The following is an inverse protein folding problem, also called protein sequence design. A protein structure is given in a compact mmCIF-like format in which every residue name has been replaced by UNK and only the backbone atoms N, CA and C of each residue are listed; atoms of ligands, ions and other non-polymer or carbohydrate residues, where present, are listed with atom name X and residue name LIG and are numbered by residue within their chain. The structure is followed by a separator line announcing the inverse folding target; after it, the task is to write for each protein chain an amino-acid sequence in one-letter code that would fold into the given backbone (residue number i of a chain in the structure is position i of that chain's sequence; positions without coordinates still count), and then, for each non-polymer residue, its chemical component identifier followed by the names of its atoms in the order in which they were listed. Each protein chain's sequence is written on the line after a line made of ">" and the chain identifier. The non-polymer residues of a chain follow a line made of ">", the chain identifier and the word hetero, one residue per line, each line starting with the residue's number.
data_IF_179245088069
#
_entry.id   IF_179245088069
#
_cell.length_a   1.000
_cell.length_b   1.000
_cell.length_c   1.000
_cell.angle_alpha   90.00
_cell.angle_beta   90.00
_cell.angle_gamma   90.00
#
_symmetry.space_group_name_H-M   'P 1'
#
loop_
_entity.id
_entity.type
_entity.pdbx_description
1 polymer ?
#
# COMPACT_ATOMS: atom_id res chain seq x y z
N UNK A 1 -12.43 33.53 -79.35
CA UNK A 1 -12.91 33.84 -77.98
C UNK A 1 -13.01 32.88 -77.38
N UNK A 2 -12.31 32.37 -76.07
CA UNK A 2 -12.81 31.18 -75.26
C UNK A 2 -13.35 31.70 -73.84
N UNK A 3 -14.71 30.99 -73.49
CA UNK A 3 -14.83 30.71 -72.48
C UNK A 3 -14.32 30.13 -71.59
N UNK A 4 -14.80 31.12 -70.22
CA UNK A 4 -13.80 30.51 -68.99
C UNK A 4 -15.28 30.25 -68.02
N UNK A 5 -15.27 28.55 -68.20
CA UNK A 5 -16.36 27.84 -67.75
C UNK A 5 -15.98 28.00 -65.47
N UNK A 6 -16.95 29.25 -65.14
CA UNK A 6 -16.99 29.04 -63.43
C UNK A 6 -17.14 28.12 -62.88
N UNK A 7 -16.22 27.51 -61.99
CA UNK A 7 -16.57 25.62 -61.51
C UNK A 7 -18.18 25.91 -60.74
N UNK A 8 -18.83 24.73 -60.97
CA UNK A 8 -19.90 24.52 -60.41
C UNK A 8 -19.99 24.80 -58.81
N UNK A 9 -21.26 25.36 -58.17
CA UNK A 9 -21.56 25.23 -56.76
C UNK A 9 -21.30 24.18 -55.97
N UNK A 10 -21.27 22.61 -56.26
CA UNK A 10 -21.31 21.67 -55.73
C UNK A 10 -19.74 21.56 -55.36
N UNK A 11 -18.80 22.26 -56.20
CA UNK A 11 -17.58 22.12 -56.05
C UNK A 11 -16.80 23.40 -54.57
N UNK A 12 -17.59 24.10 -54.69
CA UNK A 12 -16.96 25.16 -53.85
C UNK A 12 -18.05 24.88 -52.57
N UNK A 13 -18.78 24.11 -52.24
CA UNK A 13 -19.51 23.54 -51.23
C UNK A 13 -19.00 22.09 -50.98
N UNK A 14 -18.05 21.82 -51.42
CA UNK A 14 -17.31 20.15 -51.33
C UNK A 14 -15.84 20.93 -50.73
N UNK A 15 -16.14 22.38 -50.90
CA UNK A 15 -14.29 22.58 -50.50
C UNK A 15 -14.49 23.18 -49.57
N UNK A 16 -15.67 23.93 -49.05
CA UNK A 16 -16.03 24.64 -47.50
C UNK A 16 -15.95 23.71 -46.66
N UNK A 17 -17.12 22.10 -47.22
CA UNK A 17 -17.33 21.28 -45.96
C UNK A 17 -15.76 20.48 -45.36
N UNK A 18 -14.79 20.63 -46.75
CA UNK A 18 -13.50 19.93 -46.39
C UNK A 18 -12.20 21.06 -45.17
N UNK A 19 -13.00 22.19 -45.21
CA UNK A 19 -12.21 23.28 -44.82
C UNK A 19 -12.26 23.37 -43.43
N UNK A 20 -14.25 23.34 -43.22
CA UNK A 20 -14.41 23.07 -41.77
C UNK A 20 -14.22 21.73 -41.09
N UNK A 21 -14.13 20.24 -42.21
CA UNK A 21 -13.60 19.48 -41.04
C UNK A 21 -12.44 19.19 -40.77
N UNK A 22 -11.12 19.78 -41.35
CA UNK A 22 -9.76 20.20 -40.97
C UNK A 22 -9.99 20.78 -39.69
N UNK A 23 -10.63 21.93 -39.90
CA UNK A 23 -10.30 23.06 -38.51
C UNK A 23 -10.87 22.30 -36.87
N UNK A 24 -11.82 21.06 -37.66
CA UNK A 24 -12.38 20.56 -36.23
C UNK A 24 -11.73 19.63 -35.85
N UNK A 25 -10.99 18.72 -36.78
CA UNK A 25 -10.17 17.74 -36.57
C UNK A 25 -8.47 18.77 -36.09
N UNK A 26 -8.42 19.83 -36.37
CA UNK A 26 -7.19 20.32 -35.29
C UNK A 26 -7.46 21.21 -34.58
N UNK A 27 -8.93 21.04 -34.01
CA UNK A 27 -9.53 21.70 -32.66
C UNK A 27 -10.00 20.52 -31.46
N UNK A 28 -9.30 19.29 -31.77
CA UNK A 28 -9.22 17.87 -30.62
C UNK A 28 -8.33 17.42 -30.38
N UNK A 29 -6.87 18.06 -30.57
CA UNK A 29 -5.85 17.88 -30.53
C UNK A 29 -5.51 18.78 -29.54
N UNK A 30 -5.93 19.44 -28.56
CA UNK A 30 -5.37 20.14 -26.83
C UNK A 30 -5.47 18.72 -26.31
N UNK A 31 -4.95 17.88 -26.00
CA UNK A 31 -4.35 16.97 -25.38
C UNK A 31 -2.81 17.93 -25.20
N UNK A 32 -2.98 18.25 -23.65
CA UNK A 32 -1.59 18.89 -23.21
C UNK A 32 -0.26 17.95 -23.11
N UNK A 33 0.06 17.87 -24.46
CA UNK A 33 1.23 17.10 -24.44
C UNK A 33 2.35 17.41 -22.99
N UNK A 34 1.74 16.64 -21.89
CA UNK A 34 2.99 17.14 -20.59
C UNK A 34 3.80 17.20 -21.37
N UNK A 35 4.82 17.94 -20.97
CA UNK A 35 6.42 17.69 -21.07
C UNK A 35 7.27 16.57 -20.32
N UNK A 36 8.12 15.93 -21.36
CA UNK A 36 8.83 14.76 -21.20
C UNK A 36 9.41 14.64 -19.51
N UNK A 37 10.36 16.24 -19.77
CA UNK A 37 11.19 16.86 -18.64
C UNK A 37 10.26 16.96 -17.49
N UNK A 38 8.81 17.22 -17.29
CA UNK A 38 8.11 17.12 -16.20
C UNK A 38 7.85 15.79 -15.73
N UNK A 39 8.17 14.59 -16.69
CA UNK A 39 7.44 13.21 -15.76
C UNK A 39 9.05 12.76 -15.13
N UNK A 40 9.31 13.20 -14.18
CA UNK A 40 10.30 12.74 -13.29
C UNK A 40 10.50 11.01 -12.73
N UNK A 41 11.36 10.50 -12.29
CA UNK A 41 11.55 9.30 -11.48
C UNK A 41 10.47 9.45 -10.24
N UNK A 42 10.22 10.86 -9.46
CA UNK A 42 8.90 10.80 -8.36
C UNK A 42 7.93 10.35 -9.48
N UNK A 43 7.60 11.30 -10.20
CA UNK A 43 5.92 11.50 -11.14
C UNK A 43 5.71 10.13 -11.36
N UNK A 44 6.98 9.25 -12.20
CA UNK A 44 6.45 7.87 -12.08
C UNK A 44 6.22 7.23 -10.81
N UNK A 45 7.09 7.17 -9.99
CA UNK A 45 7.08 6.42 -8.82
C UNK A 45 5.41 6.82 -8.17
N UNK A 46 4.98 7.83 -8.09
CA UNK A 46 4.08 8.07 -7.35
C UNK A 46 2.64 7.91 -8.60
N UNK A 47 2.77 7.66 -9.56
CA UNK A 47 1.83 7.57 -10.76
C UNK A 47 1.42 5.97 -10.77
N UNK A 48 2.62 5.51 -10.26
CA UNK A 48 2.41 3.64 -10.18
C UNK A 48 2.14 3.09 -8.99
N UNK A 49 2.37 3.83 -7.95
CA UNK A 49 1.98 3.39 -6.63
C UNK A 49 0.50 3.86 -6.36
N UNK A 50 -0.19 4.72 -6.33
CA UNK A 50 -0.73 6.04 -6.02
C UNK A 50 -2.54 4.82 -6.43
N UNK A 51 -2.54 3.87 -7.10
CA UNK A 51 -3.21 3.07 -7.27
C UNK A 51 -3.78 2.26 -5.86
N UNK A 52 -2.36 1.68 -5.37
CA UNK A 52 -2.58 1.12 -4.62
C UNK A 52 -3.15 1.47 -3.32
N UNK A 53 -2.90 2.69 -2.78
CA UNK A 53 -3.25 3.45 -1.76
C UNK A 53 -4.37 4.00 -1.64
N UNK A 54 -4.89 3.61 -0.03
CA UNK A 54 -6.20 3.75 -0.09
C UNK A 54 -5.87 4.52 1.38
N UNK A 55 -7.39 5.38 1.76
CA UNK A 55 -7.60 6.39 2.67
C UNK A 55 -8.20 5.55 3.60
N UNK A 56 -8.04 5.49 4.90
CA UNK A 56 -9.07 4.40 5.98
C UNK A 56 -9.43 5.99 6.80
N UNK A 57 -10.43 5.93 7.07
CA UNK A 57 -11.24 6.45 7.83
C UNK A 57 -12.67 6.21 8.76
N UNK A 58 -12.58 6.38 10.42
CA UNK A 58 -13.24 5.71 10.98
C UNK A 58 -13.66 6.52 12.27
N UNK A 59 -14.67 5.91 12.58
CA UNK A 59 -15.20 6.78 14.12
C UNK A 59 -15.01 6.12 15.45
N UNK A 60 -13.76 6.57 16.16
CA UNK A 60 -13.34 6.22 17.42
C UNK A 60 -14.49 6.69 18.30
N UNK A 61 -14.53 5.49 19.29
CA UNK A 61 -15.19 6.40 20.79
C UNK A 61 -14.19 6.46 22.00
N UNK A 62 -13.60 7.78 21.79
CA UNK A 62 -12.59 7.46 23.39
C UNK A 62 -13.44 8.43 24.45
N UNK A 63 -13.16 8.09 25.64
CA UNK A 63 -13.74 8.44 26.76
C UNK A 63 -13.69 9.83 26.86
N UNK A 64 -14.75 11.12 27.70
CA UNK A 64 -14.11 12.25 27.77
C UNK A 64 -13.08 12.59 28.57
N UNK A 65 -13.57 11.97 29.11
CA UNK A 65 -12.17 11.92 30.89
C UNK A 65 -11.74 10.54 31.12
N UNK A 66 -10.46 10.79 30.65
CA UNK A 66 -9.77 9.33 31.00
C UNK A 66 -9.97 8.84 32.96
N UNK A 67 -9.59 10.07 33.60
CA UNK A 67 -9.95 10.10 35.04
C UNK A 67 -11.31 10.39 35.74
N UNK A 68 -12.10 9.75 34.83
CA UNK A 68 -13.50 9.66 35.57
C UNK A 68 -14.01 8.93 35.30
N UNK A 69 -14.19 7.49 35.64
CA UNK A 69 -15.49 6.19 35.47
C UNK A 69 -16.90 7.22 35.12
N UNK A 70 -17.21 6.37 33.53
CA UNK A 70 -18.79 6.68 33.59
C UNK A 70 -19.22 7.91 32.60
N UNK A 71 -18.22 9.10 32.12
CA UNK A 71 -18.75 10.14 32.02
C UNK A 71 -19.23 10.03 30.83
N UNK A 72 -19.25 9.14 29.73
CA UNK A 72 -19.85 9.10 28.39
C UNK A 72 -18.15 9.36 27.34
N UNK A 73 -18.32 8.84 26.10
CA UNK A 73 -17.21 8.94 25.08
C UNK A 73 -17.72 9.85 24.08
N UNK A 74 -17.11 10.55 23.50
CA UNK A 74 -16.91 11.58 22.41
C UNK A 74 -16.49 10.36 20.86
N UNK A 75 -16.89 11.32 20.22
CA UNK A 75 -16.52 10.45 18.66
C UNK A 75 -15.34 10.99 18.17
N UNK A 76 -14.45 10.65 17.68
CA UNK A 76 -12.89 11.45 17.48
C UNK A 76 -13.02 10.52 15.81
N UNK A 77 -12.78 11.36 14.96
CA UNK A 77 -12.12 10.90 13.61
C UNK A 77 -11.05 10.38 13.56
N UNK A 78 -10.76 9.16 13.36
CA UNK A 78 -9.69 8.41 12.87
C UNK A 78 -9.71 8.59 11.57
N UNK A 79 -7.72 8.76 11.09
CA UNK A 79 -7.64 9.54 9.79
C UNK A 79 -6.08 7.93 9.51
N UNK A 80 -6.02 7.64 8.55
CA UNK A 80 -5.39 6.83 8.08
C UNK A 80 -5.08 6.60 6.59
N UNK A 81 -3.95 5.56 6.19
CA UNK A 81 -3.63 5.30 5.26
C UNK A 81 -3.56 3.52 4.78
N UNK A 82 -4.01 2.76 3.70
CA UNK A 82 -3.91 1.43 4.33
C UNK A 82 -2.69 1.62 2.58
N UNK A 83 -2.19 -0.12 2.38
CA UNK A 83 -1.47 -0.35 1.42
C UNK A 83 -2.62 -1.40 0.51
N UNK A 84 -2.76 -1.59 -0.72
CA UNK A 84 -3.24 -2.86 -1.24
C UNK A 84 -2.09 -3.71 -1.75
N UNK A 85 -2.42 -5.02 -0.73
CA UNK A 85 -0.90 -6.14 -0.75
C UNK A 85 -1.21 -7.23 -1.40
N UNK A 86 -2.70 -7.57 -1.40
CA UNK A 86 -3.18 -9.01 -2.27
C UNK A 86 -4.66 -8.70 -2.93
N UNK A 87 -4.71 -9.06 -4.34
CA UNK A 87 -6.10 -8.46 -5.35
C UNK A 87 -7.44 -8.78 -4.35
N UNK A 88 -7.26 -10.05 -3.54
CA UNK A 88 -8.91 -10.15 -2.81
C UNK A 88 -8.97 -9.33 -1.90
N UNK A 89 -8.30 -8.42 -2.28
CA UNK A 89 -8.63 -7.27 -1.25
C UNK A 89 -7.96 -6.99 0.33
N UNK A 90 -7.09 -7.44 0.80
CA UNK A 90 -5.97 -7.50 1.67
C UNK A 90 -5.38 -6.27 2.00
N UNK A 91 -5.08 -5.28 2.57
CA UNK A 91 -4.68 -3.97 2.71
C UNK A 91 -3.92 -4.17 4.17
N UNK A 92 -2.40 -3.61 3.95
CA UNK A 92 -2.07 -3.50 5.12
C UNK A 92 -1.93 -1.95 5.88
N UNK A 93 -2.16 -2.01 7.20
CA UNK A 93 -2.01 0.05 7.61
C UNK A 93 -1.47 -1.09 9.01
N UNK A 94 -1.14 0.17 9.82
CA UNK A 94 -1.18 0.79 11.29
C UNK A 94 -1.82 0.05 12.04
N UNK A 95 -1.58 -0.73 13.08
CA UNK A 95 -2.76 -1.10 14.32
C UNK A 95 -3.67 0.49 14.72
N UNK A 96 -2.62 1.19 14.93
CA UNK A 96 -3.37 2.72 15.82
C UNK A 96 -4.19 3.20 15.08
N UNK A 97 -4.06 2.97 13.92
CA UNK A 97 -5.10 3.96 12.52
C UNK A 97 -6.73 2.47 12.96
N UNK A 98 -6.56 1.33 12.65
CA UNK A 98 -8.03 0.67 13.39
C UNK A 98 -8.00 0.54 14.55
N UNK A 99 -7.27 0.72 15.93
CA UNK A 99 -7.82 0.05 16.95
C UNK A 99 -9.29 1.17 17.31
N UNK A 100 -9.69 0.44 18.24
CA UNK A 100 -11.08 0.97 18.56
C UNK A 100 -12.25 1.99 17.96
N UNK A 101 -11.76 1.37 16.27
CA UNK A 101 -12.75 1.76 15.44
C UNK A 101 -14.21 0.86 14.97
N UNK A 102 -15.07 1.17 15.28
CA UNK A 102 -16.44 0.61 15.08
C UNK A 102 -16.34 -0.13 13.73
N UNK A 103 -16.37 0.93 12.82
CA UNK A 103 -16.47 1.01 11.53
C UNK A 103 -15.52 1.54 10.72
N UNK A 104 -14.45 0.45 10.15
CA UNK A 104 -13.30 0.98 8.97
C UNK A 104 -13.78 1.31 7.59
N UNK A 105 -13.91 2.26 7.32
CA UNK A 105 -14.49 3.05 5.73
C UNK A 105 -13.19 2.99 5.16
N UNK A 106 -13.18 2.72 4.29
CA UNK A 106 -11.94 2.74 3.00
C UNK A 106 -12.54 3.43 2.00
N UNK A 107 -11.57 4.95 1.32
CA UNK A 107 -11.72 5.07 -0.13
C UNK A 107 -10.53 4.88 -0.69
N UNK A 108 -11.09 4.50 -2.06
CA UNK A 108 -9.94 4.15 -2.85
C UNK A 108 -9.59 5.52 -3.76
N UNK A 109 -8.29 5.37 -4.74
CA UNK A 109 -7.64 6.35 -5.76
C UNK A 109 -9.15 6.74 -6.23
N UNK A 110 -9.75 6.02 -6.65
CA UNK A 110 -11.15 6.29 -7.58
C UNK A 110 -12.16 7.46 -6.89
N UNK A 111 -12.14 7.48 -5.71
CA UNK A 111 -13.05 7.82 -4.66
C UNK A 111 -14.31 7.13 -4.29
N UNK A 112 -14.29 5.54 -5.08
CA UNK A 112 -15.27 5.00 -4.17
C UNK A 112 -14.75 3.92 -2.76
N UNK A 113 -16.19 4.33 -2.14
CA UNK A 113 -15.64 4.33 -0.31
C UNK A 113 -16.37 2.64 -0.38
N UNK A 114 -15.80 1.96 0.51
CA UNK A 114 -16.24 1.07 0.97
C UNK A 114 -15.98 0.29 2.63
N UNK A 115 -16.82 -0.66 2.81
CA UNK A 115 -16.11 -1.12 4.66
C UNK A 115 -15.05 -1.78 4.65
N UNK A 116 -14.41 -1.91 5.31
CA UNK A 116 -13.12 -2.82 5.45
C UNK A 116 -13.58 -3.88 6.84
N UNK A 117 -13.25 -5.13 6.84
CA UNK A 117 -12.88 -5.87 8.15
C UNK A 117 -11.95 -6.17 8.74
N UNK A 118 -11.39 -5.88 9.58
CA UNK A 118 -10.37 -6.43 10.42
C UNK A 118 -9.92 -7.89 10.49
N UNK A 119 -9.42 -8.25 10.01
CA UNK A 119 -8.68 -9.88 9.83
C UNK A 119 -7.70 -10.16 10.86
N UNK A 120 -6.65 -9.20 11.16
CA UNK A 120 -5.69 -9.44 11.78
C UNK A 120 -4.88 -8.14 12.33
N UNK A 121 -4.37 -7.98 13.30
CA UNK A 121 -3.76 -7.17 14.24
C UNK A 121 -2.51 -7.31 15.09
N UNK A 122 -1.19 -6.50 14.99
CA UNK A 122 -0.35 -7.02 16.38
C UNK A 122 -0.41 -5.50 16.70
N UNK A 123 -0.46 -5.52 17.96
CA UNK A 123 -0.17 -3.97 18.91
C UNK A 123 1.60 -3.91 18.85
N UNK A 124 2.40 -5.24 19.24
CA UNK A 124 3.80 -4.67 19.62
C UNK A 124 4.24 -3.97 18.32
N UNK A 125 4.57 -4.47 17.22
CA UNK A 125 4.57 -4.16 15.55
C UNK A 125 4.09 -2.92 15.13
N UNK A 126 2.51 -2.56 16.06
CA UNK A 126 1.55 -1.76 15.44
C UNK A 126 1.19 -2.08 13.94
N UNK A 127 0.85 -2.97 13.60
CA UNK A 127 0.57 -3.94 12.19
C UNK A 127 -1.32 -3.97 12.00
N UNK A 128 -1.56 -4.10 11.66
CA UNK A 128 -3.34 -4.68 11.55
C UNK A 128 -3.10 -5.04 9.46
N UNK A 129 -4.43 -6.37 9.25
CA UNK A 129 -4.56 -6.51 8.54
C UNK A 129 -5.82 -6.38 8.11
N UNK A 130 -6.65 -5.64 7.44
CA UNK A 130 -8.14 -5.31 6.96
C UNK A 130 -8.22 -5.57 5.60
N UNK A 131 -9.63 -5.90 5.56
CA UNK A 131 -9.90 -6.98 3.84
C UNK A 131 -11.03 -5.84 3.57
N UNK A 132 -11.18 -5.42 2.49
CA UNK A 132 -12.44 -4.94 1.44
C UNK A 132 -12.86 -5.60 0.64
N UNK A 133 -13.93 -6.06 0.30
CA UNK A 133 -14.33 -6.83 -0.84
C UNK A 133 -13.92 -6.95 -2.24
N UNK A 134 -13.50 -7.66 -2.56
CA UNK A 134 -12.89 -8.45 -4.25
C UNK A 134 -13.21 -7.09 -5.01
N UNK A 135 -12.77 -6.91 -5.92
CA UNK A 135 -12.89 -5.80 -7.33
C UNK A 135 -11.84 -5.99 -8.10
N UNK A 136 -12.02 -6.19 -9.20
CA UNK A 136 -11.36 -6.72 -10.53
C UNK A 136 -10.25 -5.42 -11.06
N UNK A 137 -10.71 -4.29 -10.33
CA UNK A 137 -10.16 -2.96 -10.58
C UNK A 137 -8.62 -2.58 -9.44
N UNK A 138 -8.44 -3.47 -8.35
CA UNK A 138 -8.01 -3.71 -7.80
C UNK A 138 -6.26 -3.82 -8.21
N UNK A 139 -5.21 -2.71 -7.55
CA UNK A 139 -4.16 -2.69 -8.15
C UNK A 139 -2.50 -2.92 -6.89
N UNK A 140 -1.86 -3.71 -6.88
CA UNK A 140 -1.67 -4.19 -5.38
C UNK A 140 -0.31 -3.21 -5.84
N UNK A 141 0.31 -2.84 -4.40
CA UNK A 141 1.71 -2.09 -4.46
C UNK A 141 2.70 -3.31 -5.07
N UNK A 142 3.82 -2.23 -5.78
CA UNK A 142 4.66 -3.13 -6.40
C UNK A 142 5.95 -2.65 -4.77
N UNK A 143 6.11 -4.21 -4.43
CA UNK A 143 7.11 -3.96 -3.22
C UNK A 143 8.59 -4.24 -3.48
N UNK A 144 9.43 -3.43 -2.68
CA UNK A 144 10.85 -3.65 -2.68
C UNK A 144 11.57 -4.49 -1.37
N UNK A 145 12.62 -4.19 -1.44
CA UNK A 145 12.92 -4.90 0.22
C UNK A 145 13.59 -4.22 0.41
N UNK A 146 13.94 -4.07 2.01
CA UNK A 146 14.13 -2.97 2.88
C UNK A 146 15.91 -3.59 3.76
N UNK A 147 16.17 -4.96 3.07
CA UNK A 147 17.73 -5.06 3.34
C UNK A 147 18.97 -4.77 2.92
N UNK A 148 18.62 -3.63 1.79
CA UNK A 148 19.34 -3.81 0.66
C UNK A 148 19.55 -1.86 0.84
N UNK A 149 18.63 -1.03 1.86
CA UNK A 149 18.84 0.48 2.00
C UNK A 149 20.01 1.00 2.06
N UNK A 150 20.11 1.76 1.58
CA UNK A 150 21.31 2.87 1.78
C UNK A 150 20.65 4.29 2.45
N UNK A 151 21.63 4.68 3.32
CA UNK A 151 21.39 6.10 4.30
C UNK A 151 21.80 6.92 2.95
N UNK A 152 20.91 8.32 2.50
CA UNK A 152 21.36 9.41 1.51
C UNK A 152 20.13 8.38 0.06
N UNK A 153 19.92 7.68 0.40
CA UNK A 153 18.36 7.24 -0.84
C UNK A 153 17.48 8.09 -1.04
N UNK A 154 16.68 8.89 -1.89
CA UNK A 154 15.54 9.40 -2.12
C UNK A 154 14.31 8.60 -1.78
N UNK A 155 13.63 8.96 -1.02
CA UNK A 155 12.21 8.22 -0.16
C UNK A 155 11.01 9.18 -1.24
N UNK A 156 9.76 8.34 -0.95
CA UNK A 156 8.65 9.18 -1.20
C UNK A 156 7.40 8.94 -0.50
N UNK A 157 6.84 9.39 0.22
CA UNK A 157 6.04 9.16 1.38
C UNK A 157 4.52 9.45 1.09
N UNK A 158 3.35 8.37 0.48
CA UNK A 158 2.42 8.46 0.35
C UNK A 158 1.28 8.44 1.44
N UNK A 159 0.17 9.00 1.28
CA UNK A 159 -0.86 9.15 2.24
C UNK A 159 -1.93 9.82 2.01
N UNK A 160 -2.63 9.56 3.27
CA UNK A 160 -4.06 10.76 3.13
C UNK A 160 -3.59 11.74 4.30
N UNK A 161 -2.28 12.76 4.52
CA UNK A 161 -2.36 13.53 5.22
C UNK A 161 -2.84 14.46 5.80
N UNK A 162 -3.63 14.95 6.87
CA UNK A 162 -4.91 15.41 7.45
C UNK A 162 -5.93 15.65 6.62
N UNK A 163 -6.36 14.48 5.98
CA UNK A 163 -7.89 14.19 4.71
C UNK A 163 -7.48 14.89 3.50
N UNK A 164 -6.53 15.10 3.52
CA UNK A 164 -5.54 15.78 1.98
C UNK A 164 -5.76 14.37 1.36
N UNK A 165 -6.44 13.58 0.67
CA UNK A 165 -6.27 12.53 -0.24
C UNK A 165 -4.97 12.71 -1.32
N UNK A 166 -4.25 11.39 -1.35
CA UNK A 166 -3.09 11.34 -1.82
C UNK A 166 -1.99 12.46 -1.39
N UNK A 167 -2.02 12.67 -0.49
CA UNK A 167 -0.70 13.69 -0.14
C UNK A 167 0.49 13.00 -0.35
N UNK A 168 2.06 13.52 -1.02
CA UNK A 168 3.13 13.07 -1.39
C UNK A 168 4.40 13.81 -0.81
N UNK A 169 4.96 13.41 0.11
CA UNK A 169 6.14 14.37 0.52
C UNK A 169 7.38 13.46 0.53
N UNK A 170 8.78 14.17 -0.49
CA UNK A 170 10.03 13.45 -0.30
C UNK A 170 11.04 13.80 0.43
N UNK A 171 11.93 13.03 0.68
CA UNK A 171 13.04 13.19 1.32
C UNK A 171 14.15 12.03 1.05
N UNK A 172 14.71 11.74 1.83
CA UNK A 172 16.08 10.72 2.21
C UNK A 172 16.02 9.89 3.45
N UNK A 173 16.64 8.75 3.29
CA UNK A 173 16.80 8.24 4.40
C UNK A 173 17.72 8.11 4.84
N UNK A 174 17.50 8.86 6.16
CA UNK A 174 18.54 9.37 7.46
C UNK A 174 19.49 8.87 8.18
N UNK A 175 18.47 7.55 8.46
CA UNK A 175 18.91 6.52 9.17
C UNK A 175 18.58 5.29 9.34
N UNK A 176 19.27 4.13 9.73
CA UNK A 176 18.54 2.90 9.93
C UNK A 176 18.78 2.39 11.30
N UNK A 177 17.52 0.96 10.80
CA UNK A 177 17.85 0.73 12.36
C UNK A 177 17.76 1.47 13.95
N UNK A 178 16.83 2.43 13.58
CA UNK A 178 16.13 3.27 14.65
C UNK A 178 15.17 2.65 15.98
N UNK A 179 15.48 2.70 16.79
CA UNK A 179 14.77 2.18 18.08
C UNK A 179 13.89 3.21 18.43
N UNK A 180 12.70 3.78 18.48
CA UNK A 180 12.37 4.89 19.22
C UNK A 180 11.03 4.52 20.08
N UNK A 181 11.60 4.80 21.24
CA UNK A 181 10.58 4.91 22.67
C UNK A 181 9.11 5.73 22.35
N UNK A 182 7.94 5.13 21.72
CA UNK A 182 6.69 6.26 21.84
C UNK A 182 5.91 6.28 23.19
N UNK A 183 6.14 5.59 24.44
CA UNK A 183 5.77 5.91 25.94
C UNK A 183 6.86 4.97 26.72
N UNK A 184 5.91 4.71 28.34
CA UNK A 184 7.13 4.18 29.22
C UNK A 184 6.71 2.27 28.32
N UNK A 185 6.04 1.94 28.05
CA UNK A 185 4.96 0.38 27.77
C UNK A 185 5.34 0.21 26.35
N UNK A 186 5.72 1.12 25.57
CA UNK A 186 5.75 0.76 23.61
C UNK A 186 7.38 1.17 23.38
N UNK A 187 7.39 0.46 22.63
CA UNK A 187 8.79 0.99 21.35
C UNK A 187 8.45 0.34 20.30
N UNK A 188 9.08 0.89 19.02
CA UNK A 188 9.28 0.69 18.03
C UNK A 188 10.87 -0.07 17.81
N UNK A 189 10.93 -1.05 17.37
CA UNK A 189 12.25 -1.78 16.57
C UNK A 189 12.55 -1.24 15.64
N UNK A 190 13.80 -1.38 15.02
CA UNK A 190 14.66 -1.23 13.93
C UNK A 190 13.93 -0.56 12.50
N UNK A 191 13.73 0.64 13.30
CA UNK A 191 12.78 1.82 12.07
C UNK A 191 14.10 2.12 11.24
N UNK A 192 13.08 2.73 9.96
CA UNK A 192 13.87 3.68 8.92
C UNK A 192 13.51 4.82 9.43
N UNK A 193 14.93 5.26 9.15
CA UNK A 193 14.57 7.27 9.39
C UNK A 193 14.55 8.03 8.39
N UNK A 194 13.59 8.61 8.25
CA UNK A 194 13.42 9.95 6.68
C UNK A 194 13.36 11.16 7.14
N UNK A 195 13.75 12.27 6.80
CA UNK A 195 13.21 13.64 6.40
C UNK A 195 12.12 13.65 5.90
N UNK A 196 11.92 13.36 5.10
CA UNK A 196 10.25 13.44 4.43
C UNK A 196 9.43 13.58 5.27
N UNK A 197 8.42 14.16 4.80
CA UNK A 197 7.22 14.75 5.96
C UNK A 197 6.02 13.38 6.35
N UNK A 198 6.19 13.31 7.37
CA UNK A 198 5.16 11.90 8.40
C UNK A 198 4.57 12.97 8.89
N UNK A 199 3.50 12.68 8.82
CA UNK A 199 2.18 13.77 9.24
C UNK A 199 1.01 12.43 9.68
N UNK A 200 0.12 13.14 11.07
CA UNK A 200 -1.17 12.13 11.17
C UNK A 200 -1.78 11.81 9.39
N UNK A 201 -2.18 11.02 9.67
CA UNK A 201 -2.53 10.44 7.95
C UNK A 201 -2.35 9.72 7.51
N UNK A 202 -0.78 10.03 7.24
CA UNK A 202 0.43 9.25 6.07
C UNK A 202 0.38 8.07 6.85
N UNK A 203 0.14 7.52 8.27
CA UNK A 203 0.33 6.25 9.01
C UNK A 203 -0.53 5.10 8.18
N UNK A 204 0.03 3.99 8.07
CA UNK A 204 -0.27 3.12 7.47
C UNK A 204 0.06 3.32 5.80
N UNK A 205 0.63 4.39 5.00
CA UNK A 205 1.03 4.66 3.51
C UNK A 205 2.12 3.91 3.37
N UNK A 206 2.23 3.48 2.51
CA UNK A 206 3.72 3.22 1.71
C UNK A 206 5.08 4.02 2.23
N UNK A 207 6.00 3.65 2.16
CA UNK A 207 7.49 4.79 2.15
C UNK A 207 7.97 4.04 0.77
N UNK A 208 8.21 4.63 0.03
CA UNK A 208 8.40 4.21 -1.55
C UNK A 208 10.21 4.66 -1.72
N UNK A 209 10.45 3.47 -2.35
CA UNK A 209 11.98 3.57 -3.41
C UNK A 209 11.73 4.86 -4.46
N UNK A 210 12.67 5.36 -5.07
CA UNK A 210 12.58 6.19 -6.51
C UNK A 210 12.25 5.44 -7.99
N UNK A 211 12.24 3.95 -7.51
CA UNK A 211 11.46 3.38 -8.82
C UNK A 211 9.87 3.05 -8.21
N UNK A 212 9.79 3.20 -7.26
CA UNK A 212 7.69 3.13 -6.95
C UNK A 212 7.46 1.98 -6.04
N UNK A 213 8.87 1.35 -5.45
CA UNK A 213 9.05 0.00 -4.58
C UNK A 213 8.37 0.41 -3.54
N UNK A 214 7.52 -0.06 -2.99
CA UNK A 214 7.44 0.27 -1.44
C UNK A 214 8.71 -0.57 -0.53
N UNK A 215 9.56 0.62 0.17
CA UNK A 215 10.12 -0.19 0.86
C UNK A 215 10.10 -0.26 2.96
N UNK A 216 8.73 0.64 2.96
CA UNK A 216 8.53 0.92 4.40
C UNK A 216 7.07 0.55 4.43
N UNK A 217 6.31 1.15 5.80
CA UNK A 217 5.11 1.58 6.01
C UNK A 217 5.31 2.49 7.19
N UNK A 218 4.95 3.88 6.57
CA UNK A 218 4.98 5.27 7.30
C UNK A 218 4.10 4.94 8.50
N UNK A 219 5.13 5.36 9.88
CA UNK A 219 4.82 5.63 11.03
C UNK A 219 4.92 6.98 11.38
N UNK A 220 3.61 8.21 11.75
CA UNK A 220 3.57 8.80 11.94
C UNK A 220 3.81 9.08 13.90
N UNK A 221 4.87 8.94 14.39
CA UNK A 221 5.22 8.95 15.65
C UNK A 221 5.33 10.45 16.36
N UNK A 222 4.95 10.69 17.33
CA UNK A 222 5.19 12.63 17.97
C UNK A 222 6.36 12.82 18.53
N UNK A 223 7.38 12.54 17.75
CA UNK A 223 8.59 12.74 18.36
C UNK A 223 9.17 14.26 19.09
N UNK A 224 8.22 14.93 18.73
CA UNK A 224 8.95 16.20 19.08
C UNK A 224 9.69 17.11 17.99
N UNK A 225 10.06 16.54 17.13
CA UNK A 225 10.72 17.41 16.28
C UNK A 225 10.66 17.71 15.23
N UNK A 226 10.89 18.39 13.96
CA UNK A 226 10.74 19.03 12.93
C UNK A 226 11.86 17.61 12.03
N UNK A 227 10.76 17.55 10.69
CA UNK A 227 12.10 16.55 9.64
C UNK A 227 12.62 15.56 10.52
N UNK A 228 11.60 14.38 11.41
CA UNK A 228 11.86 13.51 11.63
C UNK A 228 10.38 12.51 10.99
N UNK A 229 10.64 11.48 10.30
CA UNK A 229 9.76 10.65 9.89
C UNK A 229 10.20 9.17 10.45
N UNK A 230 9.70 8.25 10.08
CA UNK A 230 9.94 6.95 10.78
C UNK A 230 8.65 6.01 9.93
N UNK A 231 9.69 4.64 9.32
CA UNK A 231 8.62 3.40 8.78
C UNK A 231 9.01 2.05 9.01
N UNK A 232 8.16 1.60 9.48
CA UNK A 232 8.26 -0.03 9.56
C UNK A 232 9.20 -0.43 8.25
N UNK A 233 10.34 -1.25 7.93
CA UNK A 233 11.04 -1.90 7.31
C UNK A 233 9.89 -2.76 6.63
N UNK A 234 9.79 -2.63 5.06
CA UNK A 234 8.75 -4.02 4.17
C UNK A 234 9.02 -4.68 4.75
N UNK A 235 10.16 -5.40 4.60
CA UNK A 235 10.63 -6.95 4.83
C UNK A 235 10.01 -7.58 5.94
N UNK A 236 10.37 -6.72 7.36
CA UNK A 236 9.58 -6.86 8.63
C UNK A 236 7.81 -6.81 8.45
N UNK A 237 7.27 -6.09 8.01
CA UNK A 237 5.96 -5.77 8.06
C UNK A 237 5.48 -7.06 7.32
N UNK A 238 5.89 -7.60 6.42
CA UNK A 238 5.61 -8.43 5.76
C UNK A 238 5.82 -10.05 6.37
N UNK A 239 6.47 -10.46 7.17
CA UNK A 239 7.19 -11.66 8.21
C UNK A 239 5.95 -11.55 9.04
N UNK A 240 5.79 -10.02 9.54
CA UNK A 240 4.45 -9.90 10.81
C UNK A 240 3.16 -9.97 10.14
N UNK A 241 2.88 -9.62 9.43
CA UNK A 241 1.69 -9.95 8.47
C UNK A 241 1.52 -11.54 8.39
N UNK A 242 2.24 -11.72 7.92
CA UNK A 242 2.69 -13.52 7.46
C UNK A 242 1.71 -14.77 9.14
N UNK A 243 2.50 -13.97 9.80
CA UNK A 243 2.78 -14.62 11.08
C UNK A 243 0.96 -14.42 11.47
N UNK A 244 0.97 -12.83 11.48
CA UNK A 244 -0.54 -12.59 12.05
C UNK A 244 -1.83 -13.64 11.19
N UNK A 245 -1.85 -13.62 10.24
CA UNK A 245 -2.84 -14.37 9.48
C UNK A 245 -2.55 -15.91 9.74
N UNK A 246 -1.26 -16.14 10.02
CA UNK A 246 -1.26 -17.48 10.05
C UNK A 246 -1.81 -18.23 11.49
N UNK A 247 -1.30 -17.42 12.29
CA UNK A 247 -2.30 -17.03 13.99
C UNK A 247 -3.69 -17.45 13.53
N UNK A 248 -4.29 -16.61 12.60
CA UNK A 248 -5.83 -16.11 12.53
C UNK A 248 -6.18 -17.48 12.32
N UNK A 249 -5.36 -17.97 10.84
CA UNK A 249 -5.79 -19.67 10.59
C UNK A 249 -5.70 -20.80 11.35
N UNK A 250 -4.72 -20.94 12.25
CA UNK A 250 -5.00 -21.91 13.45
C UNK A 250 -6.41 -21.72 14.45
N UNK A 251 -6.91 -20.77 14.35
CA UNK A 251 -8.44 -21.09 15.28
C UNK A 251 -9.53 -21.52 14.34
N UNK A 252 -8.99 -21.00 12.73
CA UNK A 252 -9.92 -21.87 11.88
C UNK A 252 -9.76 -23.14 11.57
N UNK A 253 -9.44 -23.85 11.90
CA UNK A 253 -8.89 -25.40 11.52
C UNK A 253 -8.19 -25.04 9.76
N UNK A 254 -7.59 -24.50 9.05
CA UNK A 254 -6.70 -24.41 8.04
C UNK A 254 -5.57 -24.56 7.96
N UNK A 255 -4.33 -24.90 8.88
CA UNK A 255 -2.98 -24.59 9.41
C UNK A 255 -3.05 -26.11 8.56
N UNK A 256 -1.52 -25.69 7.39
CA UNK A 256 -0.72 -26.73 6.96
C UNK A 256 0.34 -26.98 7.66
N UNK A 257 1.18 -26.91 8.87
CA UNK A 257 2.16 -27.20 9.46
C UNK A 257 3.23 -26.80 9.15
N UNK A 258 3.50 -25.17 7.73
CA UNK A 258 4.18 -25.03 7.60
C UNK A 258 4.50 -23.66 8.19
N UNK A 259 5.95 -23.60 8.79
CA UNK A 259 6.45 -22.20 9.09
C UNK A 259 7.39 -21.91 8.31
N UNK A 260 7.45 -20.72 7.30
CA UNK A 260 8.35 -20.23 6.68
C UNK A 260 8.86 -18.93 7.38
N UNK A 261 10.45 -18.73 6.43
CA UNK A 261 10.57 -17.11 6.66
C UNK A 261 10.93 -16.20 5.54
N UNK A 262 10.79 -15.38 5.29
CA UNK A 262 11.46 -14.37 4.23
C UNK A 262 13.11 -14.18 4.05
N UNK A 263 13.27 -14.81 3.23
CA UNK A 263 14.71 -14.49 2.28
C UNK A 263 14.84 -13.80 1.30
N UNK A 264 15.88 -12.43 1.02
CA UNK A 264 16.40 -11.28 0.39
C UNK A 264 17.33 -12.19 -0.67
N UNK A 265 17.17 -13.29 -1.54
CA UNK A 265 18.30 -13.37 -2.50
C UNK A 265 18.44 -12.46 -3.79
N UNK A 266 19.39 -12.20 -4.14
CA UNK A 266 19.51 -11.55 -5.00
C UNK A 266 18.83 -10.01 -5.51
N UNK A 267 18.40 -9.35 -4.44
CA UNK A 267 17.41 -8.16 -4.01
C UNK A 267 16.03 -8.54 -4.89
N UNK A 268 15.46 -10.20 -4.48
CA UNK A 268 14.55 -10.71 -4.46
C UNK A 268 13.97 -11.56 -3.35
N UNK A 269 12.32 -11.47 -2.60
CA UNK A 269 11.91 -12.23 -1.79
C UNK A 269 11.44 -13.44 -2.29
N UNK A 270 12.29 -14.78 -1.20
CA UNK A 270 11.94 -15.93 -1.55
C UNK A 270 10.98 -15.87 -0.05
N UNK A 271 10.45 -16.94 -0.15
CA UNK A 271 9.61 -17.92 1.07
C UNK A 271 10.54 -19.29 1.45
N UNK A 272 11.36 -19.35 2.23
CA UNK A 272 11.89 -20.39 2.98
C UNK A 272 11.28 -20.91 3.59
N UNK A 273 10.89 -22.57 3.66
CA UNK A 273 10.43 -23.40 4.75
C UNK A 273 11.56 -23.19 5.59
N UNK A 274 11.26 -23.20 7.04
CA UNK A 274 11.69 -23.56 8.28
C UNK A 274 11.83 -24.60 9.01
N UNK A 275 10.90 -24.96 8.96
CA UNK A 275 10.12 -25.91 10.15
C UNK A 275 8.93 -26.29 9.23
N UNK A 276 8.71 -27.71 9.60
CA UNK A 276 7.34 -28.58 9.02
C UNK A 276 7.39 -29.46 10.04
N UNK A 277 5.74 -29.02 10.51
CA UNK A 277 5.63 -29.54 12.00
C UNK A 277 5.30 -31.43 11.95
N UNK A 278 5.25 -31.85 12.75
CA UNK A 278 4.98 -33.71 12.98
C UNK A 278 3.67 -33.47 12.74
N UNK A 279 3.47 -34.28 11.77
CA UNK A 279 2.02 -35.02 11.44
C UNK A 279 0.72 -34.32 10.98
N UNK A 280 2.03 -32.95 10.37
CA UNK A 280 1.36 -31.74 9.60
C UNK A 280 0.88 -32.24 8.24
N UNK A 281 -0.65 -31.69 7.37
CA UNK A 281 -0.57 -32.17 6.12
C UNK A 281 0.84 -31.76 5.14
N UNK A 282 1.42 -30.78 5.28
CA UNK A 282 2.70 -30.56 5.02
C UNK A 282 3.63 -31.60 5.10
N UNK A 283 3.89 -32.14 6.31
CA UNK A 283 4.84 -33.15 6.65
C UNK A 283 4.28 -34.79 5.32
N UNK A 284 3.18 -34.97 5.60
CA UNK A 284 2.46 -36.04 4.40
C UNK A 284 2.79 -35.87 3.01
N UNK A 285 2.62 -34.58 2.58
CA UNK A 285 3.37 -33.98 1.20
C UNK A 285 4.81 -34.10 0.69
N UNK A 286 5.19 -34.21 1.99
CA UNK A 286 6.66 -34.51 2.08
C UNK A 286 7.78 -33.40 1.81
N UNK A 287 7.12 -31.93 2.28
CA UNK A 287 7.38 -31.08 2.57
C UNK A 287 8.80 -31.23 3.43
N UNK A 288 9.96 -30.01 3.27
CA UNK A 288 11.04 -30.09 4.09
C UNK A 288 11.48 -28.56 4.52
N UNK A 289 12.05 -28.59 6.11
CA UNK A 289 12.71 -27.43 5.99
C UNK A 289 14.04 -27.57 5.15
N UNK A 290 14.37 -25.78 4.92
CA UNK A 290 15.24 -25.54 3.64
C UNK A 290 14.48 -25.46 2.14
N UNK A 291 13.35 -26.05 1.91
CA UNK A 291 12.67 -26.10 0.41
C UNK A 291 12.11 -24.76 0.50
N UNK A 292 12.26 -23.89 -0.87
CA UNK A 292 11.25 -22.75 -1.20
C UNK A 292 10.11 -23.25 -2.11
N UNK A 293 9.14 -22.05 -1.83
CA UNK A 293 7.66 -22.53 -2.01
C UNK A 293 7.64 -21.26 -2.77
N UNK A 294 7.29 -21.40 -4.17
CA UNK A 294 7.13 -20.64 -5.37
C UNK A 294 6.21 -20.49 -5.85
N UNK A 295 5.00 -21.49 -5.59
CA UNK A 295 3.59 -21.45 -6.16
C UNK A 295 3.01 -22.09 -5.08
N UNK A 296 1.66 -21.84 -4.95
CA UNK A 296 0.55 -22.23 -4.51
C UNK A 296 -0.64 -22.66 -5.52
N UNK A 297 -1.07 -23.47 -6.34
CA UNK A 297 -1.52 -23.74 -7.39
C UNK A 297 -1.18 -22.90 -8.66
N UNK A 298 -2.44 -21.98 -9.10
CA UNK A 298 -1.91 -20.61 -9.98
C UNK A 298 -1.16 -19.40 -9.33
N UNK A 299 -0.91 -19.33 -8.07
CA UNK A 299 -0.29 -18.22 -7.44
C UNK A 299 0.73 -18.42 -7.30
N UNK A 300 1.93 -17.57 -7.38
CA UNK A 300 3.17 -17.42 -7.27
C UNK A 300 3.49 -16.51 -6.12
N UNK A 301 4.21 -17.69 -5.24
CA UNK A 301 4.63 -17.07 -3.87
C UNK A 301 5.89 -16.71 -3.76
N UNK A 302 6.16 -15.57 -2.95
CA UNK A 302 7.59 -14.46 -2.82
C UNK A 302 8.01 -14.17 -2.04
N UNK A 303 6.82 -14.66 -1.45
CA UNK A 303 7.36 -14.50 0.63
C UNK A 303 5.99 -14.97 0.98
N UNK A 304 6.33 -15.39 2.47
CA UNK A 304 5.43 -16.02 3.75
C UNK A 304 3.84 -15.47 3.73
N UNK A 305 3.85 -14.24 3.27
CA UNK A 305 2.47 -13.60 3.37
C UNK A 305 1.74 -14.14 2.07
N UNK A 306 2.92 -14.46 1.09
CA UNK A 306 1.28 -14.77 0.36
C UNK A 306 1.39 -15.89 0.38
N UNK A 307 1.71 -17.02 0.62
CA UNK A 307 1.73 -18.46 1.25
C UNK A 307 0.42 -18.46 2.00
N UNK A 308 0.97 -17.32 3.51
CA UNK A 308 -0.44 -17.79 4.31
C UNK A 308 -2.23 -16.96 3.46
N UNK A 309 -1.61 -16.45 3.21
CA UNK A 309 -3.11 -15.55 1.99
C UNK A 309 -3.45 -16.65 0.89
N UNK A 310 -2.39 -17.03 0.49
CA UNK A 310 -3.04 -18.46 -0.44
C UNK A 310 -3.52 -19.50 0.13
N UNK A 311 -3.31 -19.92 1.38
CA UNK A 311 -3.74 -21.02 1.84
C UNK A 311 -5.28 -20.26 2.68
N UNK A 312 -5.62 -19.21 2.66
CA UNK A 312 -6.90 -18.58 2.78
C UNK A 312 -7.78 -18.44 1.95
N UNK A 313 -7.70 -19.19 1.26
CA UNK A 313 -8.56 -19.17 -0.18
C UNK A 313 -8.78 -20.84 -0.69
N UNK A 314 -8.21 -21.64 -0.31
CA UNK A 314 -8.29 -23.13 -0.65
C UNK A 314 -9.46 -24.01 -0.03
N UNK A 315 -10.69 -23.14 0.39
CA UNK A 315 -11.65 -24.07 0.97
C UNK A 315 -12.56 -24.06 -0.29
#
# INVERSE_FOLDING_TARGET
>A
MRYFRAPSCALRAALFVCLIASVLVATHRTTQAQSELRRTAIVKAVDGARWSVVNIHGQKLLPIDQSVPNQGSRAVNGMGTGVLIDQRGYLLTNFHVVDGVKRIQVTKADGQTTVAKLIARDRATDLAIIKIPQDDELHIAPLGTSSDLMVGETVIAMGNAYGYNHSVTRGIISALHRDVPISETQQYFDLIQTDAGINPGNSGGPLLNIEGKMIGLNVAVRVGAQNIGFAIPVDQALEVAAEMIREHQQYSNSYDGVVSELRVVDGQHQCHIVQVESDSPAQHAGLRAGDVITAVGERTIRHPLDLELAMMGQR
#
